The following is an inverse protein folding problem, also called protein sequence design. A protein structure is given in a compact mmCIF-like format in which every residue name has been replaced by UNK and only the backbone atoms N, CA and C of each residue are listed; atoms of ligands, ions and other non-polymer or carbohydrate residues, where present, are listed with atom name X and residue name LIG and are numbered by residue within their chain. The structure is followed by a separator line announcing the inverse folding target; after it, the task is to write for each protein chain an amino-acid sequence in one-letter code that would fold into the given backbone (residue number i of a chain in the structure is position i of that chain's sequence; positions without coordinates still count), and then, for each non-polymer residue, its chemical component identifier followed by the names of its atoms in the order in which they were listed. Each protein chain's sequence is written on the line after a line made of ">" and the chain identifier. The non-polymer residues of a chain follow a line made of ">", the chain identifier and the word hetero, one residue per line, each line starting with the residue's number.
data_IF_245568259856
#
_entry.id   IF_245568259856
#
_cell.length_a   1.000
_cell.length_b   1.000
_cell.length_c   1.000
_cell.angle_alpha   90.00
_cell.angle_beta   90.00
_cell.angle_gamma   90.00
#
_symmetry.space_group_name_H-M   'P 1'
#
loop_
_entity.id
_entity.type
_entity.pdbx_description
1 polymer ?
#
# COMPACT_ATOMS: atom_id res chain seq x y z
N UNK A 1 27.28 -31.12 36.31
CA UNK A 1 26.18 -32.58 36.54
C UNK A 1 24.95 -31.83 37.50
N UNK A 2 23.93 -31.45 37.30
CA UNK A 2 22.74 -31.40 37.66
C UNK A 2 22.48 -31.99 39.36
N UNK A 3 22.90 -32.60 40.11
CA UNK A 3 22.43 -33.50 41.09
C UNK A 3 21.02 -33.48 41.40
N UNK A 4 20.60 -34.64 40.77
CA UNK A 4 18.91 -35.10 40.60
C UNK A 4 18.46 -35.07 42.12
N UNK A 5 17.74 -34.55 42.54
CA UNK A 5 16.93 -35.26 43.49
C UNK A 5 16.36 -36.38 43.68
N UNK A 6 16.82 -37.06 44.94
CA UNK A 6 16.47 -38.55 44.96
C UNK A 6 14.51 -38.84 44.69
N UNK A 7 14.40 -39.59 44.48
CA UNK A 7 13.31 -40.18 44.05
C UNK A 7 12.23 -40.43 45.02
N UNK A 8 11.35 -39.36 45.58
CA UNK A 8 10.46 -39.00 46.84
C UNK A 8 9.50 -39.85 46.39
N UNK A 9 9.51 -40.68 47.28
CA UNK A 9 7.88 -41.82 47.79
C UNK A 9 7.39 -41.59 49.00
N UNK A 10 6.14 -41.73 48.77
CA UNK A 10 5.33 -41.31 50.03
C UNK A 10 4.00 -42.34 50.46
N UNK A 11 3.99 -42.79 51.77
CA UNK A 11 3.29 -44.28 51.97
C UNK A 11 1.97 -43.92 52.34
N UNK A 12 0.77 -43.89 51.99
CA UNK A 12 -0.41 -43.67 52.67
C UNK A 12 -1.17 -45.03 53.43
N UNK A 13 -1.67 -44.76 54.46
CA UNK A 13 -1.89 -45.59 55.44
C UNK A 13 -3.36 -45.25 56.29
N UNK A 14 -3.80 -46.24 56.54
CA UNK A 14 -5.38 -45.92 57.22
C UNK A 14 -5.29 -45.61 58.95
N UNK A 15 -4.28 -45.99 59.32
CA UNK A 15 -4.33 -46.07 60.69
C UNK A 15 -2.94 -45.43 61.65
N UNK A 16 -2.76 -45.31 62.87
CA UNK A 16 -1.35 -44.74 63.44
C UNK A 16 -0.61 -45.91 63.30
N UNK A 17 -1.28 -47.45 63.53
CA UNK A 17 -1.07 -48.78 63.90
C UNK A 17 -0.13 -49.16 62.72
N UNK A 18 -0.79 -49.02 61.37
CA UNK A 18 0.30 -49.29 60.33
C UNK A 18 1.27 -48.20 60.26
N UNK A 19 1.38 -47.23 60.50
CA UNK A 19 2.20 -46.34 60.51
C UNK A 19 3.83 -46.78 61.31
N UNK A 20 3.58 -47.66 62.25
CA UNK A 20 4.09 -48.37 63.34
C UNK A 20 5.02 -49.65 62.64
N UNK A 21 3.82 -50.45 61.89
CA UNK A 21 4.62 -51.38 61.18
C UNK A 21 5.14 -51.42 60.17
N UNK A 22 4.99 -50.13 59.07
CA UNK A 22 5.54 -49.84 57.51
C UNK A 22 6.85 -49.45 58.37
N UNK A 23 6.83 -48.01 59.60
CA UNK A 23 8.14 -47.76 59.98
C UNK A 23 9.95 -48.79 60.12
N UNK A 24 8.85 -49.75 60.96
CA UNK A 24 9.80 -50.72 61.13
C UNK A 24 9.91 -51.74 60.13
N UNK A 25 9.06 -51.89 58.96
CA UNK A 25 9.88 -52.46 58.22
C UNK A 25 10.78 -51.51 57.22
N UNK A 26 10.59 -50.14 57.10
CA UNK A 26 11.72 -49.42 56.62
C UNK A 26 13.32 -49.30 57.40
N UNK A 27 13.19 -49.58 58.61
CA UNK A 27 14.31 -49.42 59.28
C UNK A 27 15.57 -50.13 58.81
N UNK A 28 15.33 -51.15 58.56
CA UNK A 28 16.28 -51.61 57.73
C UNK A 28 16.54 -51.90 56.01
N UNK A 29 15.97 -51.32 55.87
CA UNK A 29 16.18 -50.60 54.00
C UNK A 29 16.90 -49.65 53.66
N UNK A 30 17.97 -50.21 53.12
CA UNK A 30 18.98 -48.87 52.23
C UNK A 30 18.33 -48.75 50.87
N UNK A 31 17.66 -48.22 50.65
CA UNK A 31 16.87 -47.40 49.41
C UNK A 31 17.42 -46.24 48.89
N UNK A 32 18.02 -45.40 50.07
CA UNK A 32 18.44 -44.22 49.47
C UNK A 32 19.97 -44.50 48.91
N UNK A 33 20.91 -45.43 49.69
CA UNK A 33 22.09 -45.90 49.20
C UNK A 33 22.06 -46.63 47.79
N UNK A 34 21.01 -47.65 47.57
CA UNK A 34 21.00 -48.86 46.79
C UNK A 34 20.36 -48.44 45.07
N UNK A 35 19.85 -47.08 45.65
CA UNK A 35 18.50 -47.27 44.60
C UNK A 35 18.69 -45.45 44.53
N UNK A 36 18.73 -45.10 45.01
CA UNK A 36 19.03 -43.13 45.35
C UNK A 36 17.22 -42.52 45.42
N UNK A 37 16.56 -43.58 46.31
CA UNK A 37 15.31 -43.35 46.46
C UNK A 37 15.14 -42.75 48.33
N UNK A 38 14.03 -41.95 48.47
CA UNK A 38 13.81 -41.57 49.79
C UNK A 38 12.80 -41.69 49.79
N UNK A 39 12.08 -42.19 51.13
CA UNK A 39 10.36 -42.58 51.77
C UNK A 39 10.86 -41.07 52.29
N UNK A 40 10.20 -39.93 52.28
CA UNK A 40 9.76 -39.04 53.01
C UNK A 40 8.55 -38.76 54.10
N UNK A 41 7.87 -39.80 53.78
CA UNK A 41 6.63 -39.60 54.96
C UNK A 41 5.57 -40.99 54.56
N UNK A 42 5.03 -40.94 55.80
CA UNK A 42 4.03 -42.09 56.20
C UNK A 42 2.96 -41.07 56.62
N UNK A 43 1.36 -41.34 55.99
CA UNK A 43 0.50 -40.36 56.08
C UNK A 43 -0.69 -41.21 56.67
N UNK A 44 -0.96 -41.60 58.13
CA UNK A 44 -2.13 -42.07 58.70
C UNK A 44 -3.59 -41.02 58.58
N UNK A 45 -4.17 -41.66 57.57
CA UNK A 45 -5.72 -40.90 57.12
C UNK A 45 -6.05 -41.07 55.91
N UNK A 46 -7.44 -41.75 56.39
CA UNK A 46 -8.26 -42.29 55.48
C UNK A 46 -9.37 -40.74 54.59
N UNK A 47 -8.73 -39.62 54.90
CA UNK A 47 -9.75 -38.52 54.39
C UNK A 47 -8.39 -37.98 53.14
N UNK A 48 -9.66 -38.18 52.17
CA UNK A 48 -8.79 -37.54 50.48
C UNK A 48 -8.15 -36.12 50.63
N UNK A 49 -8.67 -35.29 51.22
CA UNK A 49 -8.21 -34.38 51.12
C UNK A 49 -6.94 -33.70 52.00
N UNK A 50 -6.91 -34.40 52.90
CA UNK A 50 -5.55 -34.61 53.72
C UNK A 50 -4.59 -35.55 52.98
N UNK A 51 -5.02 -36.64 52.43
CA UNK A 51 -4.30 -37.20 51.46
C UNK A 51 -3.48 -36.07 50.01
N UNK A 52 -4.25 -35.63 49.53
CA UNK A 52 -4.03 -34.98 48.94
C UNK A 52 -3.03 -33.78 48.95
N UNK A 53 -3.21 -32.97 49.93
CA UNK A 53 -2.01 -31.62 50.47
C UNK A 53 -0.93 -32.44 50.76
N UNK A 54 -1.11 -34.03 51.51
CA UNK A 54 0.45 -34.01 52.21
C UNK A 54 0.72 -35.31 50.76
N UNK A 55 0.47 -35.67 49.80
CA UNK A 55 1.04 -36.33 49.07
C UNK A 55 1.79 -34.96 47.64
N UNK A 56 1.20 -34.19 47.48
CA UNK A 56 1.45 -32.98 46.64
C UNK A 56 2.96 -32.62 46.73
N UNK A 57 3.52 -32.87 44.87
CA UNK A 57 4.73 -33.01 44.65
C UNK A 57 5.64 -34.67 44.87
N UNK A 58 4.85 -35.54 45.32
CA UNK A 58 5.91 -36.71 45.33
C UNK A 58 5.68 -37.38 43.94
N UNK A 59 7.22 -37.96 44.13
CA UNK A 59 7.21 -38.79 42.59
C UNK A 59 6.52 -40.30 42.66
N UNK A 60 6.13 -40.94 43.67
CA UNK A 60 5.99 -42.08 43.80
C UNK A 60 4.81 -41.90 44.97
N UNK A 61 3.57 -42.65 45.20
CA UNK A 61 2.19 -42.73 46.10
C UNK A 61 2.22 -44.00 46.23
N UNK A 62 2.83 -44.75 47.38
CA UNK A 62 2.35 -46.24 47.58
C UNK A 62 0.80 -45.88 48.62
N UNK A 63 -0.26 -46.83 48.42
CA UNK A 63 -1.03 -46.79 49.20
C UNK A 63 -1.29 -48.35 49.54
N UNK A 64 -0.98 -48.51 50.91
CA UNK A 64 -1.15 -49.01 52.14
C UNK A 64 -2.37 -49.43 52.75
N UNK A 65 -3.02 -49.56 52.12
CA UNK A 65 -4.57 -49.94 52.67
C UNK A 65 -5.10 -51.74 52.91
N UNK A 66 -5.63 -51.57 53.59
CA UNK A 66 -5.80 -53.38 53.79
C UNK A 66 -6.57 -53.77 52.64
N UNK A 67 -6.81 -55.25 52.31
CA UNK A 67 -7.20 -55.80 51.64
C UNK A 67 -8.64 -56.17 51.97
N UNK A 68 -9.49 -56.05 52.41
CA UNK A 68 -10.86 -56.01 52.40
C UNK A 68 -11.50 -55.23 51.40
N UNK A 69 -13.27 -55.64 52.00
CA UNK A 69 -13.53 -54.30 50.39
C UNK A 69 -13.53 -52.74 51.11
N UNK A 70 -13.81 -52.56 52.20
CA UNK A 70 -13.71 -51.15 52.80
C UNK A 70 -12.02 -50.29 52.49
N UNK A 71 -11.03 -51.19 52.69
CA UNK A 71 -10.00 -50.65 52.44
C UNK A 71 -9.15 -50.90 50.30
N UNK A 72 -10.15 -51.71 49.91
CA UNK A 72 -10.00 -51.33 48.36
C UNK A 72 -11.05 -50.36 47.75
N UNK A 73 -11.96 -50.07 48.59
CA UNK A 73 -12.87 -48.51 48.07
C UNK A 73 -12.09 -47.72 48.17
N UNK A 74 -11.26 -47.33 49.47
CA UNK A 74 -10.78 -46.46 49.72
C UNK A 74 -9.24 -45.96 49.14
N UNK A 75 -8.96 -47.57 48.55
CA UNK A 75 -7.21 -47.02 47.69
C UNK A 75 -7.54 -46.73 46.40
N UNK A 76 -8.86 -47.48 45.34
CA UNK A 76 -9.56 -46.50 44.06
C UNK A 76 -9.73 -45.04 44.54
N UNK A 77 -10.59 -44.72 45.58
CA UNK A 77 -10.94 -43.59 45.99
C UNK A 77 -9.64 -42.71 46.07
N UNK A 78 -8.56 -42.80 46.51
CA UNK A 78 -7.07 -42.22 46.49
C UNK A 78 -6.56 -42.33 45.27
N UNK A 79 -6.91 -43.27 44.32
CA UNK A 79 -6.19 -43.44 42.77
C UNK A 79 -6.98 -42.40 42.30
N UNK A 80 -7.84 -42.24 42.25
CA UNK A 80 -8.90 -40.88 41.41
C UNK A 80 -8.37 -39.97 41.51
N UNK A 81 -8.41 -39.23 42.51
CA UNK A 81 -8.06 -38.23 43.82
C UNK A 81 -6.99 -37.72 43.63
N UNK A 82 -5.77 -38.47 43.24
CA UNK A 82 -4.31 -38.01 43.40
C UNK A 82 -3.51 -38.12 42.01
N UNK A 83 -4.40 -38.88 41.12
CA UNK A 83 -3.90 -39.03 39.80
C UNK A 83 -3.07 -37.35 38.98
N UNK A 84 -3.53 -36.55 39.75
CA UNK A 84 -3.11 -35.06 38.67
C UNK A 84 -2.17 -34.54 39.72
N UNK A 85 -1.59 -34.77 40.78
CA UNK A 85 -0.81 -34.16 41.73
C UNK A 85 0.47 -35.04 42.38
N UNK A 86 0.59 -36.29 41.43
CA UNK A 86 1.64 -36.79 42.00
C UNK A 86 1.95 -38.02 40.84
N UNK A 87 3.51 -38.27 40.45
CA UNK A 87 3.58 -38.27 39.48
C UNK A 87 3.29 -40.26 39.43
N UNK A 88 3.01 -40.54 39.87
CA UNK A 88 2.88 -42.51 39.73
C UNK A 88 2.04 -42.44 40.95
N UNK A 89 0.92 -43.58 41.05
CA UNK A 89 0.39 -44.16 42.36
C UNK A 89 0.48 -45.74 42.27
N UNK A 90 0.90 -46.21 43.49
CA UNK A 90 0.44 -47.80 42.99
C UNK A 90 0.15 -48.40 44.71
N UNK A 91 -0.87 -48.96 44.70
CA UNK A 91 -1.19 -49.82 45.96
C UNK A 91 -0.73 -51.43 46.52
N UNK A 92 0.08 -51.33 47.35
CA UNK A 92 0.39 -52.35 48.03
C UNK A 92 -0.05 -53.55 47.56
N UNK A 93 0.54 -54.87 47.66
CA UNK A 93 -0.41 -55.61 47.23
C UNK A 93 -0.17 -57.03 48.64
N UNK A 94 -0.77 -56.38 49.56
CA UNK A 94 -0.32 -57.33 50.83
C UNK A 94 -1.37 -58.42 50.88
N UNK A 95 -0.87 -59.66 51.55
CA UNK A 95 -1.67 -61.11 51.48
C UNK A 95 -3.07 -61.18 51.90
N UNK A 96 -3.37 -61.68 51.55
CA UNK A 96 -5.15 -61.79 52.03
C UNK A 96 -5.28 -61.80 53.34
N UNK A 97 -6.04 -61.54 53.68
CA UNK A 97 -6.65 -61.88 55.23
C UNK A 97 -5.97 -61.67 56.35
N UNK A 98 -4.86 -60.79 56.25
CA UNK A 98 -4.23 -59.83 57.30
C UNK A 98 -4.27 -58.73 57.33
N UNK A 99 -4.33 -57.94 57.89
CA UNK A 99 -4.74 -56.46 58.51
C UNK A 99 -2.94 -55.90 58.40
N UNK A 100 -2.73 -54.55 57.56
CA UNK A 100 -1.44 -54.29 58.06
C UNK A 100 -0.67 -54.43 59.13
N UNK A 101 -1.58 -54.54 60.19
CA UNK A 101 -1.72 -54.43 61.89
C UNK A 101 -0.42 -55.82 62.08
N UNK A 102 -0.78 -56.83 61.23
CA UNK A 102 0.00 -57.85 62.04
C UNK A 102 0.36 -59.05 60.71
N UNK A 103 1.08 -58.33 59.97
CA UNK A 103 1.79 -58.99 58.52
C UNK A 103 3.04 -58.59 58.68
N UNK A 104 4.31 -59.45 59.15
CA UNK A 104 5.48 -59.69 59.00
C UNK A 104 6.23 -58.49 58.73
N UNK A 105 6.76 -57.77 59.09
CA UNK A 105 7.41 -56.21 58.55
C UNK A 105 8.78 -56.87 57.41
N UNK A 106 8.86 -57.68 57.29
CA UNK A 106 9.50 -58.17 55.93
C UNK A 106 8.95 -58.68 55.22
N UNK A 107 7.87 -59.03 55.01
CA UNK A 107 6.87 -59.03 54.25
C UNK A 107 6.58 -57.71 53.52
N UNK A 108 6.14 -56.45 54.24
CA UNK A 108 5.90 -55.28 54.03
C UNK A 108 7.17 -54.67 53.46
N UNK A 109 7.88 -54.87 54.02
CA UNK A 109 9.35 -54.36 53.37
C UNK A 109 9.56 -54.91 51.73
N UNK A 110 9.65 -56.00 51.55
CA UNK A 110 9.46 -56.71 50.20
C UNK A 110 8.44 -56.30 49.15
N UNK A 111 7.18 -56.04 49.67
CA UNK A 111 5.99 -55.60 48.88
C UNK A 111 6.50 -53.89 48.49
N UNK A 112 7.06 -53.30 49.54
CA UNK A 112 7.16 -51.74 49.55
C UNK A 112 8.42 -51.86 48.02
N UNK A 113 9.36 -52.52 48.45
CA UNK A 113 10.35 -52.71 47.14
C UNK A 113 9.38 -53.51 45.39
N UNK A 114 9.04 -54.45 45.72
CA UNK A 114 8.40 -54.73 44.31
C UNK A 114 7.21 -53.38 43.93
N UNK A 115 6.66 -52.90 44.25
CA UNK A 115 5.74 -51.82 44.45
C UNK A 115 6.26 -50.92 43.91
N UNK A 116 7.68 -49.79 44.65
CA UNK A 116 8.60 -49.29 43.49
C UNK A 116 9.07 -49.79 42.24
N UNK A 117 9.29 -50.80 42.43
CA UNK A 117 10.00 -51.45 40.97
C UNK A 117 9.14 -51.54 40.03
N UNK A 118 7.58 -52.01 40.74
CA UNK A 118 6.50 -51.52 39.54
C UNK A 118 6.57 -50.75 38.43
N UNK A 119 6.48 -49.40 39.78
CA UNK A 119 6.23 -48.06 39.78
C UNK A 119 7.04 -47.57 38.48
N UNK A 120 8.69 -48.25 38.43
CA UNK A 120 9.87 -47.67 38.05
C UNK A 120 9.95 -48.55 36.75
N UNK A 121 9.24 -49.49 36.15
CA UNK A 121 9.14 -50.49 35.40
C UNK A 121 8.32 -49.74 34.39
N UNK A 122 7.16 -49.44 35.06
CA UNK A 122 6.10 -48.56 33.81
C UNK A 122 6.29 -47.44 33.62
N UNK A 123 6.90 -46.77 34.32
CA UNK A 123 7.32 -45.42 33.92
C UNK A 123 8.70 -45.71 32.74
N UNK A 124 9.73 -46.46 32.81
CA UNK A 124 10.63 -46.61 32.22
C UNK A 124 9.67 -47.14 30.69
N UNK A 125 8.68 -48.18 30.72
CA UNK A 125 7.94 -48.40 29.45
C UNK A 125 7.14 -47.75 28.66
N UNK A 126 6.88 -45.95 29.45
CA UNK A 126 6.08 -45.07 29.18
C UNK A 126 7.18 -43.92 28.49
N UNK A 127 8.75 -44.18 28.79
CA UNK A 127 10.05 -43.17 28.31
C UNK A 127 9.77 -42.81 27.01
N UNK A 128 9.70 -43.77 25.70
CA UNK A 128 9.31 -43.96 24.31
C UNK A 128 8.27 -42.52 23.54
N UNK A 129 7.24 -42.48 24.75
CA UNK A 129 5.82 -42.22 24.22
C UNK A 129 6.08 -40.50 25.01
N UNK A 130 7.03 -40.43 26.08
CA UNK A 130 7.02 -39.31 26.72
C UNK A 130 8.44 -38.35 25.32
N UNK A 131 9.53 -39.26 25.25
CA UNK A 131 10.23 -38.46 24.12
C UNK A 131 9.69 -38.18 22.57
N UNK A 132 8.70 -38.97 21.77
CA UNK A 132 8.28 -38.64 21.40
C UNK A 132 6.84 -37.12 21.54
N UNK A 133 6.36 -37.31 22.51
CA UNK A 133 5.70 -35.91 23.04
C UNK A 133 6.76 -34.91 22.72
N UNK A 134 7.92 -35.00 23.59
CA UNK A 134 8.99 -33.99 23.90
C UNK A 134 9.61 -33.24 22.31
N UNK A 135 9.30 -34.37 21.18
CA UNK A 135 10.11 -33.78 20.24
C UNK A 135 8.89 -33.21 19.39
N UNK A 136 7.94 -33.50 19.14
CA UNK A 136 6.32 -32.81 19.13
C UNK A 136 6.14 -31.34 19.30
N UNK A 137 6.79 -31.23 21.09
CA UNK A 137 6.82 -29.66 21.56
C UNK A 137 7.97 -28.87 20.84
N UNK A 138 8.82 -29.75 20.96
CA UNK A 138 10.18 -28.99 20.26
C UNK A 138 9.98 -28.52 18.83
N UNK A 139 9.14 -29.59 17.81
CA UNK A 139 9.03 -29.12 16.75
C UNK A 139 8.14 -27.69 16.44
N UNK A 140 7.06 -28.07 17.21
CA UNK A 140 6.43 -26.48 17.40
C UNK A 140 6.54 -25.65 18.10
N UNK A 141 7.68 -25.39 19.12
CA UNK A 141 8.50 -24.17 19.13
C UNK A 141 9.08 -23.76 17.98
N UNK A 142 10.02 -24.30 17.38
CA UNK A 142 10.82 -24.02 15.99
C UNK A 142 9.65 -23.31 15.40
N UNK A 143 8.78 -23.97 14.82
CA UNK A 143 7.74 -23.54 14.41
C UNK A 143 7.07 -22.25 14.48
N UNK A 144 6.60 -22.01 15.98
CA UNK A 144 5.94 -21.01 16.15
C UNK A 144 7.71 -19.69 16.31
N UNK A 145 8.92 -20.04 16.12
CA UNK A 145 9.82 -19.25 15.70
C UNK A 145 9.39 -18.57 14.98
N UNK A 146 9.52 -19.34 13.97
CA UNK A 146 10.11 -19.41 12.41
C UNK A 146 8.68 -17.95 12.03
N UNK A 147 7.36 -18.43 12.37
CA UNK A 147 6.09 -17.85 12.37
C UNK A 147 6.29 -16.40 12.74
N UNK A 148 6.91 -16.45 13.77
CA UNK A 148 7.64 -14.87 14.55
C UNK A 148 8.27 -14.17 13.72
N UNK A 149 9.16 -14.64 13.40
CA UNK A 149 10.24 -14.09 12.39
C UNK A 149 9.08 -13.30 10.89
N UNK A 150 8.61 -14.31 10.47
CA UNK A 150 7.67 -14.02 9.29
C UNK A 150 6.82 -12.62 9.72
N UNK A 151 6.26 -12.90 11.07
CA UNK A 151 5.37 -11.71 11.11
C UNK A 151 5.90 -9.97 11.23
N UNK A 152 7.36 -10.96 11.75
CA UNK A 152 8.03 -9.33 11.66
C UNK A 152 8.59 -8.52 10.50
N UNK A 153 8.94 -9.68 9.56
CA UNK A 153 9.44 -9.43 8.04
C UNK A 153 7.97 -8.78 7.52
N UNK A 154 7.30 -9.48 7.52
CA UNK A 154 5.81 -8.72 7.22
C UNK A 154 5.29 -7.46 7.71
N UNK A 155 5.50 -7.04 8.74
CA UNK A 155 5.15 -5.80 9.33
C UNK A 155 5.54 -5.05 8.89
N UNK A 156 7.47 -5.19 8.62
CA UNK A 156 8.40 -4.20 8.14
C UNK A 156 7.93 -3.73 6.85
N UNK A 157 7.64 -4.46 5.99
CA UNK A 157 7.35 -4.33 4.36
C UNK A 157 5.98 -3.72 4.25
N UNK A 158 4.92 -3.97 5.19
CA UNK A 158 3.62 -3.55 5.19
C UNK A 158 3.93 -2.34 6.00
N UNK A 159 4.89 -1.47 6.72
CA UNK A 159 5.00 -0.22 6.77
C UNK A 159 5.54 0.53 5.50
N UNK A 160 6.68 -0.05 5.26
CA UNK A 160 7.21 0.56 3.89
C UNK A 160 5.88 0.75 2.92
N UNK A 161 4.84 0.04 2.50
CA UNK A 161 3.82 -0.48 1.24
C UNK A 161 2.64 0.91 1.87
N UNK A 162 3.05 1.16 2.97
CA UNK A 162 1.75 2.23 3.85
C UNK A 162 2.60 3.46 3.53
N UNK A 163 3.87 3.64 3.75
CA UNK A 163 4.95 5.04 3.36
C UNK A 163 4.99 5.26 1.62
N UNK A 164 5.08 4.14 1.07
CA UNK A 164 5.22 4.50 -0.75
C UNK A 164 3.72 5.01 -0.90
N UNK A 165 2.64 3.87 -0.18
CA UNK A 165 1.15 4.43 -0.49
C UNK A 165 0.62 6.17 -0.45
N UNK A 166 1.04 6.83 0.93
CA UNK A 166 1.09 7.79 1.22
C UNK A 166 1.68 8.96 0.24
N UNK A 167 2.91 8.41 -0.38
CA UNK A 167 3.58 9.25 -1.51
C UNK A 167 2.66 8.97 -2.92
N UNK A 168 2.55 8.28 -3.26
CA UNK A 168 1.53 8.02 -4.40
C UNK A 168 0.08 9.26 -4.12
N UNK A 169 -0.54 8.89 -2.81
CA UNK A 169 -1.64 9.59 -2.59
C UNK A 169 -1.35 11.18 -2.95
N UNK A 170 -0.17 11.53 -2.05
CA UNK A 170 0.11 13.09 -2.33
C UNK A 170 0.55 13.61 -3.05
N UNK A 171 1.31 12.77 -4.62
CA UNK A 171 1.62 12.83 -5.46
C UNK A 171 0.06 13.06 -6.60
N UNK A 172 -1.19 12.07 -6.61
CA UNK A 172 -2.02 12.08 -7.28
C UNK A 172 -3.06 13.36 -6.97
N UNK A 173 -2.96 13.87 -5.57
CA UNK A 173 -3.00 15.03 -5.72
C UNK A 173 -2.64 16.44 -5.81
N UNK A 174 -1.25 16.52 -6.42
CA UNK A 174 -0.97 17.41 -6.98
C UNK A 174 -0.88 17.32 -8.39
N UNK A 175 -0.52 16.07 -9.26
CA UNK A 175 -1.78 15.72 -10.24
C UNK A 175 -2.80 16.77 -10.70
N UNK A 176 -3.65 16.11 -9.79
CA UNK A 176 -5.40 16.25 -10.01
C UNK A 176 -4.94 18.24 -9.87
N UNK A 177 -4.42 18.94 -9.30
CA UNK A 177 -4.31 20.17 -9.04
C UNK A 177 -3.91 20.73 -10.43
N UNK A 178 -2.64 20.43 -10.86
CA UNK A 178 -2.09 20.82 -12.13
C UNK A 178 -3.25 20.43 -13.07
N UNK A 179 -3.78 19.59 -13.16
CA UNK A 179 -5.22 19.18 -14.53
C UNK A 179 -5.71 20.18 -13.94
N UNK A 180 -6.78 20.41 -13.03
CA UNK A 180 -7.41 21.88 -13.21
C UNK A 180 -6.97 23.00 -13.73
N UNK A 181 -5.55 23.28 -13.35
CA UNK A 181 -4.96 24.85 -13.39
C UNK A 181 -4.92 24.91 -15.24
N UNK A 182 -4.36 23.56 -15.78
CA UNK A 182 -4.26 23.47 -16.95
C UNK A 182 -5.82 23.27 -17.79
N UNK A 183 -6.92 22.65 -17.11
CA UNK A 183 -8.36 23.36 -17.55
C UNK A 183 -8.60 24.45 -17.58
N UNK A 184 -8.40 25.07 -16.97
CA UNK A 184 -8.43 26.86 -16.82
C UNK A 184 -7.48 27.39 -17.81
N UNK A 185 -6.50 27.04 -17.75
CA UNK A 185 -5.57 28.05 -18.91
C UNK A 185 -6.07 27.30 -20.03
N UNK A 186 -6.60 26.25 -20.91
CA UNK A 186 -7.48 25.92 -21.91
C UNK A 186 -8.23 26.30 -22.56
N UNK A 187 -9.39 26.52 -20.93
CA UNK A 187 -10.59 27.40 -21.11
C UNK A 187 -10.20 29.04 -21.68
N UNK A 188 -9.16 29.64 -20.70
CA UNK A 188 -8.60 30.96 -20.76
C UNK A 188 -8.42 31.05 -22.41
N UNK A 189 -7.24 30.39 -23.34
CA UNK A 189 -6.59 30.01 -24.24
C UNK A 189 -8.20 30.23 -25.62
N UNK A 190 -8.99 29.01 -25.34
CA UNK A 190 -9.81 28.74 -26.46
C UNK A 190 -10.92 30.29 -26.20
N UNK A 191 -10.93 30.85 -24.99
CA UNK A 191 -11.73 32.06 -25.26
C UNK A 191 -11.00 33.41 -25.90
N UNK A 192 -9.72 33.08 -25.49
CA UNK A 192 -8.88 34.59 -26.37
C UNK A 192 -9.50 34.06 -27.94
N UNK A 193 -8.98 32.90 -28.46
CA UNK A 193 -8.74 32.24 -29.52
C UNK A 193 -10.24 32.61 -30.52
N UNK A 194 -11.34 32.48 -29.38
CA UNK A 194 -12.57 32.76 -30.29
C UNK A 194 -12.68 34.67 -30.40
N UNK A 195 -12.13 35.22 -29.49
CA UNK A 195 -12.02 37.05 -29.60
C UNK A 195 -11.19 37.13 -31.06
N UNK A 196 -10.13 36.82 -30.84
CA UNK A 196 -9.52 37.00 -32.15
C UNK A 196 -9.48 36.56 -33.65
N UNK A 197 -10.37 35.09 -33.56
CA UNK A 197 -11.63 34.78 -34.60
C UNK A 197 -12.56 36.06 -34.81
N UNK A 198 -13.12 36.20 -34.41
CA UNK A 198 -14.03 36.99 -33.91
C UNK A 198 -13.72 38.39 -34.61
N UNK A 199 -12.37 38.91 -34.20
CA UNK A 199 -11.99 40.19 -34.44
C UNK A 199 -11.42 40.23 -36.10
N UNK A 200 -10.52 39.06 -36.57
CA UNK A 200 -10.60 38.68 -37.65
C UNK A 200 -11.15 38.67 -38.86
N UNK A 201 -12.38 37.71 -38.11
CA UNK A 201 -13.67 38.26 -39.17
C UNK A 201 -14.31 39.20 -39.23
N UNK A 202 -14.57 40.17 -38.13
CA UNK A 202 -15.01 41.97 -38.16
C UNK A 202 -14.00 42.87 -39.52
N UNK A 203 -12.45 42.04 -39.45
CA UNK A 203 -11.36 42.65 -40.19
C UNK A 203 -11.61 42.51 -41.63
N UNK A 204 -11.81 41.61 -42.22
CA UNK A 204 -11.91 41.27 -43.40
C UNK A 204 -13.14 41.11 -43.83
N UNK A 205 -14.69 41.49 -42.96
CA UNK A 205 -15.86 41.74 -43.47
C UNK A 205 -16.00 43.46 -43.38
N UNK A 206 -14.95 44.18 -43.08
CA UNK A 206 -14.95 45.18 -43.54
C UNK A 206 -14.34 45.91 -44.85
N UNK A 207 -14.53 46.42 -45.37
CA UNK A 207 -14.37 46.93 -46.94
C UNK A 207 -13.19 48.06 -46.77
N UNK A 208 -11.78 47.23 -46.81
CA UNK A 208 -10.45 47.59 -46.77
C UNK A 208 -10.38 47.94 -47.77
N UNK A 209 -9.24 49.37 -47.84
CA UNK A 209 -9.19 50.05 -49.54
C UNK A 209 -7.85 48.98 -49.42
N UNK A 210 -8.07 48.28 -50.92
CA UNK A 210 -7.16 47.55 -51.70
C UNK A 210 -5.73 48.57 -52.48
N UNK A 211 -4.39 48.29 -52.23
CA UNK A 211 -3.16 49.10 -53.07
C UNK A 211 -3.34 48.54 -54.08
N UNK A 212 -3.43 49.20 -55.30
CA UNK A 212 -3.11 48.63 -56.64
C UNK A 212 -1.78 49.76 -57.04
N UNK A 213 -0.88 49.29 -57.85
CA UNK A 213 0.45 50.29 -58.83
C UNK A 213 -0.55 50.92 -59.51
N UNK A 214 -0.07 51.85 -59.65
CA UNK A 214 -1.01 52.75 -60.68
C UNK A 214 -0.14 52.54 -62.04
N UNK A 215 1.03 52.26 -62.52
CA UNK A 215 1.77 51.63 -63.62
C UNK A 215 1.56 50.52 -64.28
N UNK A 216 1.06 49.41 -63.38
CA UNK A 216 0.54 47.84 -63.71
C UNK A 216 -1.12 48.37 -63.99
N UNK A 217 -1.76 49.07 -63.19
CA UNK A 217 -3.13 48.91 -63.80
C UNK A 217 -3.37 50.24 -64.85
N UNK A 218 -2.94 51.33 -65.19
CA UNK A 218 -2.93 51.86 -65.97
C UNK A 218 -2.35 50.72 -67.43
N UNK A 219 -1.05 50.13 -67.20
CA UNK A 219 -0.83 49.54 -68.54
C UNK A 219 -1.86 48.21 -68.99
N UNK A 220 -2.32 47.42 -67.67
CA UNK A 220 -3.10 46.24 -67.79
C UNK A 220 -4.49 46.74 -68.54
N UNK A 221 -5.05 48.20 -67.86
CA UNK A 221 -6.43 48.94 -68.49
C UNK A 221 -6.24 49.48 -69.44
N UNK A 222 -5.35 49.75 -70.56
CA UNK A 222 -5.56 50.50 -70.87
C UNK A 222 -4.20 50.54 -71.90
N UNK A 223 -2.93 49.29 -72.20
CA UNK A 223 -2.29 48.75 -72.66
C UNK A 223 -1.15 49.98 -73.32
N UNK A 224 -1.03 51.01 -72.32
CA UNK A 224 0.04 51.92 -72.40
C UNK A 224 0.85 52.22 -71.52
N UNK A 225 2.27 52.63 -71.87
CA UNK A 225 3.26 53.43 -70.83
C UNK A 225 2.38 54.63 -69.80
N UNK A 226 2.27 54.85 -69.05
CA UNK A 226 2.44 55.97 -68.31
C UNK A 226 3.11 57.15 -67.91
N UNK A 227 3.44 57.82 -68.80
CA UNK A 227 4.23 59.00 -69.12
C UNK A 227 4.77 60.06 -68.22
N UNK A 228 3.26 60.22 -67.56
CA UNK A 228 2.86 62.01 -66.99
C UNK A 228 1.84 61.30 -65.25
N UNK A 229 2.67 60.77 -64.71
CA UNK A 229 1.98 60.26 -63.50
C UNK A 229 1.29 61.65 -62.74
N UNK A 230 2.00 62.52 -62.83
CA UNK A 230 1.58 64.14 -62.22
C UNK A 230 -0.01 64.86 -62.36
N UNK A 231 -0.08 64.10 -63.99
CA UNK A 231 -1.20 64.72 -64.05
C UNK A 231 -2.16 63.83 -63.32
N UNK A 232 -2.36 62.57 -63.34
CA UNK A 232 -3.18 61.73 -62.66
C UNK A 232 -3.12 62.09 -61.56
N UNK A 233 -2.82 62.52 -60.55
CA UNK A 233 -2.36 62.60 -59.49
C UNK A 233 -3.15 63.87 -59.03
N UNK A 234 -2.85 65.09 -60.19
CA UNK A 234 -3.61 66.64 -59.64
C UNK A 234 -4.64 66.50 -60.45
N UNK A 235 -5.37 65.47 -61.18
CA UNK A 235 -6.92 65.28 -61.60
C UNK A 235 -7.43 65.22 -60.22
N UNK A 236 -7.03 63.78 -60.02
CA UNK A 236 -7.81 63.28 -58.79
C UNK A 236 -7.84 64.14 -57.18
N UNK A 237 -7.08 65.00 -57.45
CA UNK A 237 -6.55 65.82 -56.22
C UNK A 237 -7.88 67.18 -56.35
N UNK A 238 -7.94 67.57 -57.05
CA UNK A 238 -8.71 68.66 -57.90
C UNK A 238 -10.48 67.61 -57.71
N UNK A 239 -10.65 66.58 -58.57
CA UNK A 239 -12.08 66.27 -58.15
C UNK A 239 -12.53 65.47 -57.06
N UNK A 240 -11.79 64.98 -56.34
CA UNK A 240 -11.77 64.46 -55.19
C UNK A 240 -12.76 63.19 -54.62
N UNK A 241 -12.91 62.01 -55.19
CA UNK A 241 -13.60 61.07 -55.74
C UNK A 241 -14.16 60.60 -54.10
N UNK A 242 -15.04 60.29 -53.79
CA UNK A 242 -15.50 59.46 -52.72
C UNK A 242 -14.77 57.85 -52.37
N UNK A 243 -13.89 57.57 -52.04
CA UNK A 243 -13.25 56.51 -51.40
C UNK A 243 -12.32 55.86 -52.62
N UNK A 244 -11.35 56.59 -52.56
CA UNK A 244 -10.28 56.96 -53.97
C UNK A 244 -9.20 58.04 -53.23
N UNK A 245 -8.30 56.89 -52.92
CA UNK A 245 -6.73 57.73 -52.72
C UNK A 245 -5.61 57.45 -53.69
N UNK A 246 -4.96 58.55 -53.95
CA UNK A 246 -3.85 58.14 -54.64
C UNK A 246 -2.87 59.21 -54.36
N UNK A 247 -1.39 58.16 -54.29
CA UNK A 247 -0.29 59.00 -53.70
C UNK A 247 0.75 57.55 -54.26
N UNK A 248 1.87 58.11 -54.63
CA UNK A 248 3.40 57.88 -54.24
C UNK A 248 3.22 56.27 -55.62
N UNK A 249 2.54 56.62 -56.40
CA UNK A 249 2.34 55.86 -57.64
C UNK A 249 1.42 54.73 -57.35
N UNK A 250 0.83 54.75 -56.49
CA UNK A 250 -0.05 53.92 -55.84
C UNK A 250 -1.45 54.36 -55.38
N UNK A 251 -3.04 53.60 -56.16
CA UNK A 251 -4.02 53.95 -56.24
C UNK A 251 -4.89 52.91 -54.98
N UNK A 252 -5.32 53.73 -53.98
CA UNK A 252 -6.03 52.86 -53.33
C UNK A 252 -7.84 52.94 -53.16
N UNK A 253 -8.48 51.81 -53.26
CA UNK A 253 -9.73 52.22 -53.95
C UNK A 253 -10.31 50.96 -53.21
N UNK A 254 -11.84 50.49 -52.73
CA UNK A 254 -12.26 49.60 -52.01
C UNK A 254 -12.01 48.16 -52.96
N UNK A 255 -12.01 48.41 -54.40
CA UNK A 255 -11.81 47.00 -55.20
C UNK A 255 -10.95 47.28 -56.99
N UNK A 256 -10.39 46.70 -57.15
CA UNK A 256 -9.87 46.92 -58.67
C UNK A 256 -10.87 47.70 -59.47
N UNK A 257 -12.14 46.75 -59.37
CA UNK A 257 -12.76 47.88 -60.25
C UNK A 257 -13.28 49.03 -60.64
N UNK A 258 -13.10 49.66 -58.84
CA UNK A 258 -13.27 51.15 -59.06
C UNK A 258 -12.14 51.79 -59.00
N UNK A 259 -11.18 51.05 -58.91
CA UNK A 259 -9.86 52.18 -59.38
C UNK A 259 -9.70 51.92 -60.94
N UNK A 260 -10.07 50.91 -61.53
CA UNK A 260 -10.32 51.63 -62.87
C UNK A 260 -11.06 52.30 -63.10
N UNK A 261 -12.42 51.80 -63.22
CA UNK A 261 -13.57 52.81 -63.47
C UNK A 261 -13.17 54.02 -63.33
N UNK A 262 -12.10 54.60 -62.02
CA UNK A 262 -12.10 56.25 -61.79
C UNK A 262 -10.65 56.53 -63.37
N UNK A 263 -9.59 55.55 -63.20
CA UNK A 263 -8.92 55.51 -64.34
C UNK A 263 -9.14 56.06 -65.59
N UNK A 264 -10.66 55.05 -65.88
CA UNK A 264 -10.99 55.28 -67.49
C UNK A 264 -11.75 56.98 -67.03
N UNK A 265 -12.46 57.79 -65.78
CA UNK A 265 -12.66 59.17 -65.64
C UNK A 265 -11.60 60.15 -65.94
N UNK A 266 -10.60 59.68 -65.63
CA UNK A 266 -9.61 60.49 -65.38
C UNK A 266 -8.58 60.19 -67.34
N UNK A 267 -8.33 59.28 -67.62
CA UNK A 267 -8.51 58.64 -69.47
C UNK A 267 -9.28 59.80 -69.67
N UNK A 268 -10.26 59.67 -69.58
CA UNK A 268 -11.71 60.74 -70.74
C UNK A 268 -11.23 62.03 -70.33
N UNK A 269 -10.96 62.50 -69.33
CA UNK A 269 -10.27 64.11 -69.07
C UNK A 269 -9.20 64.41 -70.10
N UNK A 270 -8.15 63.17 -69.63
CA UNK A 270 -6.87 63.52 -70.67
C UNK A 270 -7.28 63.72 -71.13
N UNK A 271 -8.22 62.69 -72.51
CA UNK A 271 -8.41 62.83 -73.88
C UNK A 271 -8.78 64.33 -74.38
N UNK A 272 -9.71 64.71 -73.08
CA UNK A 272 -10.72 65.54 -73.61
C UNK A 272 -9.43 67.47 -73.48
N UNK A 273 -8.63 66.88 -72.73
CA UNK A 273 -7.44 68.25 -72.36
C UNK A 273 -6.37 68.01 -73.50
N UNK A 274 -6.43 66.66 -74.22
CA UNK A 274 -5.00 66.68 -75.67
C UNK A 274 -5.91 67.04 -76.97
N UNK A 275 -7.13 66.70 -76.95
CA UNK A 275 -7.99 67.08 -78.19
C UNK A 275 -8.03 68.86 -77.76
N UNK A 276 -7.98 69.69 -76.61
CA UNK A 276 -8.39 71.14 -76.37
C UNK A 276 -6.98 71.23 -77.02
N UNK A 277 -5.76 70.78 -76.86
CA UNK A 277 -4.31 71.17 -77.23
C UNK A 277 -3.60 70.79 -78.69
N UNK A 278 -4.53 69.47 -79.15
CA UNK A 278 -5.06 69.59 -81.00
C UNK A 278 -5.45 70.36 -81.51
N UNK A 279 -6.76 70.77 -81.05
CA UNK A 279 -7.19 72.00 -81.85
C UNK A 279 -6.62 73.38 -81.74
N UNK A 280 -6.10 73.50 -80.89
CA UNK A 280 -5.06 74.88 -80.71
C UNK A 280 -3.58 74.41 -81.65
N UNK A 281 -3.33 73.21 -81.72
CA UNK A 281 -2.36 72.94 -82.69
C UNK A 281 -2.72 73.07 -84.23
N UNK A 282 -3.89 73.09 -84.59
CA UNK A 282 -4.22 73.12 -85.95
C UNK A 282 -4.64 74.44 -86.32
N UNK A 283 -5.10 75.13 -85.11
CA UNK A 283 -5.20 76.67 -85.43
C UNK A 283 -3.97 77.27 -85.41
N UNK A 284 -2.95 77.19 -84.91
CA UNK A 284 -1.59 77.76 -85.02
C UNK A 284 -0.72 76.53 -85.85
N UNK A 285 -0.06 76.62 -86.95
CA UNK A 285 0.56 75.80 -87.85
C UNK A 285 2.17 75.58 -86.67
N UNK A 286 2.73 74.44 -87.59
CA UNK A 286 3.68 73.83 -87.03
C UNK A 286 5.12 74.55 -87.46
N UNK A 287 5.59 75.62 -86.27
CA UNK A 287 6.75 76.02 -86.19
C UNK A 287 6.89 76.75 -84.79
N UNK A 288 7.43 76.28 -83.81
CA UNK A 288 7.48 76.56 -82.09
C UNK A 288 6.20 76.21 -81.30
N UNK A 289 6.55 75.27 -80.50
CA UNK A 289 6.03 74.60 -79.24
C UNK A 289 7.31 74.57 -78.91
N UNK A 290 8.04 75.41 -78.09
CA UNK A 290 8.37 75.20 -76.81
C UNK A 290 8.15 75.08 -75.42
N UNK A 291 7.47 74.01 -74.88
CA UNK A 291 6.34 74.48 -73.07
C UNK A 291 7.74 74.81 -72.43
N UNK A 292 7.47 76.27 -72.32
CA UNK A 292 8.40 77.09 -71.35
C UNK A 292 7.27 78.01 -70.65
N UNK A 293 5.96 77.65 -70.45
CA UNK A 293 4.91 78.09 -69.93
C UNK A 293 4.14 77.10 -69.39
N UNK A 294 4.02 76.50 -68.08
CA UNK A 294 3.29 77.28 -67.29
C UNK A 294 3.83 76.57 -65.54
N UNK A 295 4.97 77.81 -65.12
CA UNK A 295 4.95 77.75 -63.69
C UNK A 295 3.93 78.95 -63.00
N UNK A 296 2.87 78.33 -62.64
CA UNK A 296 2.26 78.86 -61.37
C UNK A 296 1.34 77.64 -60.92
#
# INVERSE_FOLDING_TARGET
>A
MEMRNPIDVRIIVEGASDVENVSRALQNIALGAEYHITISSIIPTTNTEIAKKAVSGADIVLIATDVDAPGRELAEKFQKVLKKEVGHIERMKLPFGHDVEYIDPALIRREIKNAIIRSGLLSIANLGRFREIKNRLKESEDKIKELKAEIKELSSQRDELVLENQELIDAQEKLKLKEKDLQEEFKVTKQSYVDVKNKYGILINKNLYERFPLHELWKETFNETLDEEEHITFITSEFKPENIVLGQGFIAAPSKKDAVDWLKVIRTVLIFYDSKIEDLKEEIGDEKFTPHILKE
#
